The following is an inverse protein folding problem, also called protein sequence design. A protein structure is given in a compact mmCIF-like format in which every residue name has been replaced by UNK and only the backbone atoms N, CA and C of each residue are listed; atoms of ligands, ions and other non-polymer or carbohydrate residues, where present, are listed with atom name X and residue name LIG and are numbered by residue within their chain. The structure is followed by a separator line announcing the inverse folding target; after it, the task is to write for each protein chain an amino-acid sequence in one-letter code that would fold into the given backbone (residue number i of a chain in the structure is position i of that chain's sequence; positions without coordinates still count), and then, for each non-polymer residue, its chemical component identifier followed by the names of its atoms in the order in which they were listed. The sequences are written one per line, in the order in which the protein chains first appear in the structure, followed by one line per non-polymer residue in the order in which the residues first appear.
data_IF_629695458656
#
_entry.id   IF_629695458656
#
_cell.length_a   1.000
_cell.length_b   1.000
_cell.length_c   1.000
_cell.angle_alpha   90.00
_cell.angle_beta   90.00
_cell.angle_gamma   90.00
#
_symmetry.space_group_name_H-M   'P 1'
#
loop_
_entity.id
_entity.type
_entity.pdbx_description
1 polymer ?
#
# COMPACT_ATOMS: atom_id res chain seq x y z
N UNK A 1 59.27 52.47 13.31
CA UNK A 1 59.35 50.87 14.04
C UNK A 1 57.77 51.51 14.53
N UNK A 2 56.79 51.05 13.61
CA UNK A 2 55.81 51.20 13.54
C UNK A 2 54.88 49.85 13.98
N UNK A 3 54.26 49.72 15.23
CA UNK A 3 53.38 48.41 15.53
C UNK A 3 51.98 48.42 14.94
N UNK A 4 51.78 47.51 14.27
CA UNK A 4 50.82 47.08 13.77
C UNK A 4 49.74 46.39 14.59
N UNK A 5 48.54 46.93 15.47
CA UNK A 5 47.67 46.17 16.04
C UNK A 5 46.90 45.34 15.31
N UNK A 6 46.51 43.91 15.11
CA UNK A 6 45.59 43.15 14.53
C UNK A 6 44.12 43.16 15.17
N UNK A 7 43.14 43.53 14.85
CA UNK A 7 41.78 43.38 15.22
C UNK A 7 41.72 42.23 15.53
N UNK A 8 41.14 41.44 16.55
CA UNK A 8 40.46 39.71 16.84
C UNK A 8 39.32 39.95 16.72
N UNK A 9 39.23 39.51 15.65
CA UNK A 9 37.89 39.00 15.16
C UNK A 9 37.23 38.00 15.69
N UNK A 10 36.41 38.44 16.90
CA UNK A 10 35.41 37.08 17.58
C UNK A 10 34.07 36.66 16.64
N UNK A 11 34.08 35.51 16.03
CA UNK A 11 33.24 35.00 15.26
C UNK A 11 32.20 34.20 16.15
N UNK A 12 30.85 34.63 16.53
CA UNK A 12 30.02 34.26 17.23
C UNK A 12 29.39 32.87 16.22
N UNK A 13 29.70 31.82 16.41
CA UNK A 13 29.14 30.76 15.71
C UNK A 13 27.58 30.28 16.34
N UNK A 14 26.97 31.36 15.91
CA UNK A 14 24.78 30.72 16.52
C UNK A 14 24.80 29.40 16.04
N UNK A 15 24.80 28.57 17.07
CA UNK A 15 24.42 27.34 17.10
C UNK A 15 23.03 27.00 17.08
N UNK A 16 22.42 27.12 15.24
CA UNK A 16 20.87 27.26 15.47
C UNK A 16 20.87 26.06 15.76
N UNK A 17 19.90 25.25 16.48
CA UNK A 17 19.24 24.32 16.91
C UNK A 17 18.00 23.92 16.07
N UNK A 18 18.60 22.89 15.04
CA UNK A 18 17.92 22.52 14.06
C UNK A 18 16.49 21.35 14.96
N UNK A 19 15.66 22.16 15.12
CA UNK A 19 14.69 20.57 16.02
C UNK A 19 14.12 19.56 14.32
N UNK A 20 15.14 18.63 14.45
CA UNK A 20 14.43 17.82 13.35
C UNK A 20 13.28 17.10 14.13
N UNK A 21 12.02 17.57 13.62
CA UNK A 21 11.26 16.81 13.32
C UNK A 21 11.20 15.48 13.06
N UNK A 22 11.28 15.12 14.13
CA UNK A 22 10.75 13.15 13.75
C UNK A 22 9.53 12.87 13.54
N UNK A 23 9.51 11.92 11.98
CA UNK A 23 7.89 11.75 11.65
C UNK A 23 7.36 11.12 13.17
N UNK A 24 6.03 11.78 13.37
CA UNK A 24 5.63 11.07 13.90
C UNK A 24 4.93 9.75 13.79
N UNK A 25 5.81 8.88 13.55
CA UNK A 25 4.88 7.42 13.10
C UNK A 25 3.57 7.39 14.28
N UNK A 26 2.57 7.91 14.26
CA UNK A 26 1.33 7.66 14.48
C UNK A 26 1.07 6.09 14.94
N UNK A 27 1.15 6.03 16.29
CA UNK A 27 0.63 5.04 16.41
C UNK A 27 -0.92 4.62 16.86
N UNK A 28 -1.85 4.48 15.87
CA UNK A 28 -2.70 4.26 15.64
C UNK A 28 -3.22 3.25 16.59
N UNK A 29 -4.00 3.59 17.68
CA UNK A 29 -4.47 2.72 18.25
C UNK A 29 -5.74 1.56 18.03
N UNK A 30 -5.07 0.44 18.39
CA UNK A 30 -5.48 -0.98 17.72
C UNK A 30 -7.40 -0.66 18.05
N UNK A 31 -7.73 -1.16 16.93
CA UNK A 31 -9.47 -1.42 16.87
C UNK A 31 -10.24 -0.13 16.56
N UNK A 32 -10.03 1.06 15.48
CA UNK A 32 -11.24 1.46 15.03
C UNK A 32 -11.55 0.88 13.14
N UNK A 33 -12.48 0.79 12.67
CA UNK A 33 -12.53 0.65 10.92
C UNK A 33 -12.40 2.16 10.60
N UNK A 34 -11.27 2.18 9.56
CA UNK A 34 -10.94 3.09 9.00
C UNK A 34 -11.96 3.08 7.33
N UNK A 35 -12.70 4.24 7.03
CA UNK A 35 -13.16 4.43 5.91
C UNK A 35 -12.69 4.85 5.41
N UNK A 36 -11.84 4.65 3.97
CA UNK A 36 -10.98 4.72 2.86
C UNK A 36 -12.32 5.50 1.89
N UNK A 37 -12.69 6.77 1.29
CA UNK A 37 -13.27 7.19 0.17
C UNK A 37 -12.41 7.02 -0.70
N UNK A 38 -13.09 6.16 -1.79
CA UNK A 38 -12.16 5.84 -2.92
C UNK A 38 -11.73 6.69 -3.77
N UNK A 39 -13.39 7.01 -4.16
CA UNK A 39 -14.20 8.19 -5.04
C UNK A 39 -15.38 9.38 -4.12
N UNK A 40 -14.69 10.84 -4.40
CA UNK A 40 -15.77 11.29 -3.41
C UNK A 40 -16.98 11.74 -4.18
N UNK A 41 -17.00 11.77 -5.39
CA UNK A 41 -17.84 11.92 -6.28
C UNK A 41 -19.04 10.97 -6.21
N UNK A 42 -18.39 9.24 -6.43
CA UNK A 42 -19.35 8.36 -6.37
C UNK A 42 -19.83 8.04 -5.22
N UNK A 43 -19.53 8.09 -3.96
CA UNK A 43 -19.38 8.10 -2.42
C UNK A 43 -19.40 6.74 -2.43
N UNK A 44 -18.19 5.64 -3.27
CA UNK A 44 -17.46 4.84 -3.20
C UNK A 44 -16.33 4.84 -1.84
N UNK A 45 -17.22 4.30 -0.73
CA UNK A 45 -15.75 4.31 0.37
C UNK A 45 -15.84 2.75 0.85
N UNK A 46 -14.58 2.10 0.91
CA UNK A 46 -14.11 0.69 1.17
C UNK A 46 -14.19 0.94 2.65
N UNK A 47 -14.78 0.33 3.39
CA UNK A 47 -14.17 -0.19 4.91
C UNK A 47 -12.92 -1.13 4.85
N UNK A 48 -11.88 -0.30 5.30
CA UNK A 48 -10.85 -1.44 5.90
C UNK A 48 -10.84 -1.15 7.14
N UNK A 49 -10.94 -2.91 7.39
CA UNK A 49 -10.72 -2.96 9.30
C UNK A 49 -9.34 -2.58 9.84
N UNK A 50 -9.05 -1.83 10.52
CA UNK A 50 -7.97 -1.26 11.25
C UNK A 50 -6.46 -1.92 11.25
N UNK A 51 -5.95 -3.61 10.85
CA UNK A 51 -5.37 -4.38 10.34
C UNK A 51 -4.64 -4.00 8.71
N UNK A 52 -5.59 -2.93 8.08
CA UNK A 52 -4.98 -2.86 6.84
C UNK A 52 -5.08 -1.34 6.66
N UNK A 53 -3.17 -1.07 7.56
CA UNK A 53 -2.58 -0.31 6.71
C UNK A 53 -2.06 -0.55 5.48
N UNK A 54 -2.42 0.44 4.83
CA UNK A 54 -2.20 0.54 3.23
C UNK A 54 -0.38 0.49 3.03
N UNK A 55 0.09 -0.23 2.81
CA UNK A 55 1.40 -0.49 2.12
C UNK A 55 1.72 0.95 1.42
N UNK A 56 2.13 1.68 1.45
CA UNK A 56 3.01 2.78 0.51
C UNK A 56 4.13 2.78 0.23
N UNK A 57 4.53 2.58 -1.22
CA UNK A 57 6.01 2.55 -2.16
C UNK A 57 6.47 4.12 -2.43
N UNK A 58 7.43 4.74 -2.51
CA UNK A 58 7.83 5.64 -3.84
C UNK A 58 8.27 5.00 -4.60
N UNK A 59 8.24 5.75 -5.51
CA UNK A 59 8.56 5.20 -7.07
C UNK A 59 9.69 6.25 -7.25
N UNK A 60 10.64 6.16 -7.91
CA UNK A 60 11.49 7.40 -8.82
C UNK A 60 10.80 7.41 -10.37
N UNK A 61 9.59 7.78 -10.44
CA UNK A 61 8.85 7.65 -12.00
C UNK A 61 7.87 8.73 -11.88
N UNK A 62 7.04 9.35 -13.08
CA UNK A 62 5.73 10.25 -12.74
C UNK A 62 4.43 9.19 -12.92
N UNK A 63 3.57 9.85 -12.39
CA UNK A 63 2.38 9.18 -12.33
C UNK A 63 2.07 8.66 -13.30
N UNK A 64 1.71 9.13 -14.76
CA UNK A 64 1.47 8.63 -16.13
C UNK A 64 1.91 7.50 -16.28
N UNK A 65 3.28 7.39 -16.43
CA UNK A 65 4.00 5.63 -16.33
C UNK A 65 3.51 5.12 -15.09
N UNK A 66 3.65 5.32 -14.04
CA UNK A 66 2.97 4.06 -12.70
C UNK A 66 1.62 3.74 -13.38
N UNK A 67 0.53 4.45 -13.51
CA UNK A 67 -0.81 4.14 -13.43
C UNK A 67 -0.82 2.94 -14.55
N UNK A 68 -0.76 2.92 -15.59
CA UNK A 68 -0.95 1.89 -16.38
C UNK A 68 0.09 0.64 -16.17
N UNK A 69 1.43 0.83 -15.36
CA UNK A 69 1.99 -0.56 -14.80
C UNK A 69 1.39 -0.80 -14.09
N UNK A 70 0.36 -0.63 -13.21
CA UNK A 70 -0.16 -0.97 -12.17
C UNK A 70 -1.50 -1.91 -12.85
N UNK A 71 -2.26 -1.53 -14.04
CA UNK A 71 -3.28 -1.95 -14.18
C UNK A 71 -2.73 -3.24 -15.28
N UNK A 72 -1.28 -2.79 -15.36
CA UNK A 72 -0.70 -4.36 -15.99
C UNK A 72 -0.65 -5.12 -15.33
N UNK A 73 0.00 -5.02 -14.16
CA UNK A 73 0.79 -5.61 -12.65
C UNK A 73 -1.01 -6.23 -12.32
N UNK A 74 -2.05 -5.71 -12.22
CA UNK A 74 -3.70 -6.32 -11.57
C UNK A 74 -3.89 -7.69 -13.08
N UNK A 75 -3.57 -7.33 -13.96
CA UNK A 75 -3.98 -8.06 -15.60
C UNK A 75 -2.75 -9.33 -15.30
N UNK A 76 -1.77 -9.02 -14.57
CA UNK A 76 -0.61 -10.33 -14.87
C UNK A 76 -1.35 -11.33 -13.36
N UNK A 77 -1.73 -10.59 -12.46
CA UNK A 77 -2.00 -11.39 -11.32
C UNK A 77 -3.67 -11.94 -11.47
N UNK A 78 -4.03 -11.93 -12.49
CA UNK A 78 -5.73 -11.82 -12.88
C UNK A 78 -6.60 -11.73 -11.68
N UNK A 79 -5.88 -10.39 -11.47
CA UNK A 79 -7.64 -9.49 -11.00
C UNK A 79 -8.29 -8.78 -11.53
N UNK A 80 -9.43 -8.88 -11.79
CA UNK A 80 -10.10 -7.89 -12.31
C UNK A 80 -10.51 -6.95 -12.21
N UNK A 81 -10.37 -5.45 -12.99
CA UNK A 81 -10.44 -4.51 -12.23
C UNK A 81 -11.78 -4.28 -12.82
N UNK A 82 -12.19 -3.48 -10.98
CA UNK A 82 -13.90 -3.70 -11.22
C UNK A 82 -14.12 -2.36 -10.88
N UNK A 83 -13.43 -1.38 -10.63
CA UNK A 83 -12.89 0.38 -10.39
C UNK A 83 -11.33 0.64 -10.97
N UNK A 84 -11.81 2.04 -11.74
CA UNK A 84 -10.52 2.25 -12.41
C UNK A 84 -11.03 3.76 -12.20
N UNK A 85 -10.55 4.71 -11.59
CA UNK A 85 -10.24 5.92 -11.87
C UNK A 85 -9.10 6.64 -11.56
N UNK A 86 -8.91 7.26 -13.06
CA UNK A 86 -7.35 7.83 -13.29
C UNK A 86 -7.38 9.22 -12.84
N UNK A 87 -8.22 9.67 -12.83
CA UNK A 87 -8.71 11.42 -12.15
C UNK A 87 -8.14 11.27 -10.67
N UNK A 88 -8.08 10.55 -9.90
CA UNK A 88 -8.40 10.21 -8.71
C UNK A 88 -6.77 9.35 -8.29
N UNK A 89 -5.68 9.10 -9.70
CA UNK A 89 -5.58 8.25 -9.53
C UNK A 89 -5.51 6.56 -9.16
N UNK A 90 -6.67 6.26 -8.32
CA UNK A 90 -7.25 4.79 -8.06
C UNK A 90 -7.46 3.63 -8.87
N UNK A 91 -7.21 2.46 -8.94
CA UNK A 91 -7.65 1.46 -9.41
C UNK A 91 -7.77 0.21 -8.71
N UNK A 92 -8.29 -0.97 -8.94
CA UNK A 92 -8.98 -1.98 -7.89
C UNK A 92 -9.91 -2.85 -8.19
N UNK A 93 -9.89 -3.95 -7.35
CA UNK A 93 -10.99 -4.55 -7.44
C UNK A 93 -11.47 -5.19 -5.98
N UNK A 94 -13.09 -4.17 -5.49
CA UNK A 94 -13.21 -4.19 -4.16
C UNK A 94 -14.15 -5.25 -3.94
N UNK A 95 -14.38 -6.50 -4.54
CA UNK A 95 -14.98 -7.69 -4.66
C UNK A 95 -14.63 -9.15 -4.97
N UNK A 96 -13.41 -9.72 -4.69
CA UNK A 96 -12.72 -10.19 -5.74
C UNK A 96 -12.61 -11.70 -4.40
N UNK A 97 -13.24 -12.73 -5.29
CA UNK A 97 -12.71 -14.16 -4.14
C UNK A 97 -11.79 -14.48 -5.03
N UNK A 98 -10.79 -15.03 -3.83
CA UNK A 98 -9.77 -15.54 -3.92
C UNK A 98 -9.90 -17.02 -3.40
N UNK A 99 -9.40 -18.32 -3.80
CA UNK A 99 -9.65 -19.81 -2.59
C UNK A 99 -8.41 -20.67 -2.84
N UNK A 100 -8.33 -20.67 -1.49
CA UNK A 100 -7.74 -21.92 -1.44
C UNK A 100 -5.56 -20.84 -1.65
N UNK A 101 -5.68 -20.65 -3.05
CA UNK A 101 -3.98 -20.35 -3.73
C UNK A 101 -4.88 -18.82 -4.72
N UNK A 102 -3.29 -17.98 -4.86
CA UNK A 102 -3.07 -16.81 -5.82
C UNK A 102 -1.98 -16.24 -5.25
N UNK A 103 -1.88 -15.74 -6.96
CA UNK A 103 -0.55 -15.63 -7.50
C UNK A 103 0.48 -16.34 -7.04
N UNK A 104 0.43 -17.90 -6.94
CA UNK A 104 1.41 -19.05 -6.83
C UNK A 104 1.17 -19.42 -5.34
N UNK A 105 1.05 -18.89 -4.49
CA UNK A 105 0.83 -18.74 -3.11
C UNK A 105 -0.43 -19.36 -2.49
N UNK A 106 -0.84 -19.90 -1.59
CA UNK A 106 -1.44 -20.11 -0.50
C UNK A 106 -1.99 -18.54 0.09
N UNK A 107 -3.36 -18.70 0.10
CA UNK A 107 -4.21 -17.61 0.83
C UNK A 107 -3.73 -16.71 1.47
N UNK A 108 -3.08 -17.74 2.74
CA UNK A 108 -2.45 -17.46 3.78
C UNK A 108 -1.35 -16.78 3.91
N UNK A 109 -0.34 -16.77 2.71
CA UNK A 109 0.69 -16.12 2.99
C UNK A 109 0.22 -14.53 2.43
N UNK A 110 -1.07 -13.99 2.12
CA UNK A 110 -1.37 -12.75 1.63
C UNK A 110 -2.30 -12.20 2.83
N UNK A 111 -3.16 -12.78 3.58
CA UNK A 111 -4.02 -12.98 4.22
C UNK A 111 -3.77 -13.60 5.82
N UNK A 112 -4.29 -12.92 6.81
CA UNK A 112 -4.49 -14.00 8.22
C UNK A 112 -5.55 -13.25 8.58
N UNK A 113 -6.61 -14.65 8.12
CA UNK A 113 -7.62 -15.08 9.24
C UNK A 113 -8.28 -15.35 10.22
N UNK A 114 -7.03 -16.01 10.72
CA UNK A 114 -7.02 -16.73 12.14
C UNK A 114 -6.76 -18.30 12.00
N UNK A 115 -7.00 -19.27 12.76
CA UNK A 115 -6.87 -20.55 12.47
C UNK A 115 -8.47 -21.16 12.39
N UNK A 116 -8.37 -22.52 11.91
CA UNK A 116 -8.99 -23.35 12.08
C UNK A 116 -9.55 -24.48 12.97
N UNK A 117 -10.80 -24.32 13.92
CA UNK A 117 -10.37 -25.04 15.02
C UNK A 117 -9.78 -26.94 14.70
N UNK A 118 -10.40 -27.22 13.63
CA UNK A 118 -9.45 -29.08 13.22
C UNK A 118 -7.84 -28.83 12.79
N UNK A 119 -7.26 -27.10 12.29
CA UNK A 119 -5.87 -27.03 12.40
C UNK A 119 -5.76 -26.46 10.81
N UNK A 120 -5.04 -25.53 10.82
CA UNK A 120 -4.74 -24.90 9.63
C UNK A 120 -5.35 -23.27 9.20
N UNK A 121 -4.99 -22.27 8.45
CA UNK A 121 -4.89 -21.42 7.95
C UNK A 121 -6.21 -21.06 7.68
N UNK A 122 -7.73 -20.45 8.34
CA UNK A 122 -8.99 -20.47 7.56
C UNK A 122 -8.87 -19.62 6.08
N UNK A 123 -7.76 -19.03 6.18
CA UNK A 123 -7.74 -18.43 4.67
C UNK A 123 -7.54 -19.57 3.73
N UNK A 124 -6.93 -20.93 4.00
CA UNK A 124 -6.67 -21.70 2.49
C UNK A 124 -8.07 -22.85 3.00
N UNK A 125 -8.80 -22.82 3.84
CA UNK A 125 -9.48 -23.86 3.89
C UNK A 125 -10.93 -22.87 3.48
N UNK A 126 -11.46 -21.67 3.27
CA UNK A 126 -12.48 -21.02 3.17
C UNK A 126 -12.63 -20.09 1.73
N UNK A 127 -13.10 -19.82 1.19
CA UNK A 127 -12.95 -18.59 0.06
C UNK A 127 -13.17 -17.16 0.95
N UNK A 128 -12.31 -16.38 0.12
CA UNK A 128 -11.81 -15.17 0.90
C UNK A 128 -12.30 -14.16 -0.07
N UNK A 129 -13.17 -13.30 0.40
CA UNK A 129 -13.58 -12.27 -0.32
C UNK A 129 -12.89 -11.38 -0.38
N UNK A 130 -12.67 -10.37 -0.50
CA UNK A 130 -11.15 -9.21 -0.58
C UNK A 130 -11.19 -7.95 -1.44
N UNK A 131 -11.15 -7.09 -0.77
CA UNK A 131 -10.50 -5.57 -1.49
C UNK A 131 -9.31 -5.35 -1.69
N UNK A 132 -8.89 -5.16 -2.95
CA UNK A 132 -7.71 -4.24 -3.18
C UNK A 132 -7.45 -3.82 -4.38
N UNK A 133 -6.86 -2.08 -3.83
CA UNK A 133 -7.30 -1.09 -4.24
C UNK A 133 -5.88 -0.44 -4.51
N UNK A 134 -5.28 0.00 -5.07
CA UNK A 134 -3.96 0.80 -5.08
C UNK A 134 -4.58 2.35 -6.02
N UNK A 135 -3.80 2.99 -4.70
CA UNK A 135 -3.70 4.16 -5.41
C UNK A 135 -2.09 5.09 -5.64
N UNK A 136 -2.54 5.76 -6.49
CA UNK A 136 -1.30 6.45 -7.37
C UNK A 136 -1.28 8.19 -7.35
N UNK A 137 -0.17 8.44 -6.58
CA UNK A 137 -0.23 9.68 -6.04
C UNK A 137 1.21 10.86 -6.38
N UNK A 138 1.28 11.72 -7.23
CA UNK A 138 2.57 12.52 -7.08
C UNK A 138 2.89 12.87 -6.16
N UNK A 139 4.26 12.71 -6.11
CA UNK A 139 4.72 12.87 -4.85
C UNK A 139 6.14 14.01 -4.74
N UNK A 140 5.64 14.88 -5.21
CA UNK A 140 6.60 16.18 -5.22
C UNK A 140 8.13 15.76 -6.52
N UNK A 141 8.13 16.72 -7.66
CA UNK A 141 9.31 16.43 -8.80
C UNK A 141 8.62 15.16 -9.69
N UNK A 142 9.39 14.44 -9.64
CA UNK A 142 9.26 13.09 -10.69
C UNK A 142 9.10 11.98 -9.85
N UNK A 143 8.71 12.17 -8.56
CA UNK A 143 7.88 10.77 -8.10
C UNK A 143 6.87 10.56 -7.79
N UNK A 144 6.75 9.10 -7.44
CA UNK A 144 5.24 8.44 -7.07
C UNK A 144 4.42 7.86 -6.10
N UNK A 145 4.00 8.23 -5.09
CA UNK A 145 3.43 6.87 -4.25
C UNK A 145 2.81 5.94 -4.71
N UNK A 146 3.30 4.89 -4.25
CA UNK A 146 1.84 3.87 -4.60
C UNK A 146 1.79 3.27 -3.52
N UNK A 147 0.39 3.26 -2.94
CA UNK A 147 -0.24 2.87 -1.93
C UNK A 147 -0.90 1.81 -2.16
N UNK A 148 -1.03 0.99 -1.75
CA UNK A 148 -1.52 -0.50 -2.05
C UNK A 148 -2.84 -0.98 -0.74
N UNK A 149 -4.19 -0.64 -0.58
CA UNK A 149 -4.11 -1.57 0.59
C UNK A 149 -5.33 -2.47 0.06
N UNK A 150 -5.11 -3.45 0.97
CA UNK A 150 -5.95 -4.98 0.40
C UNK A 150 -6.00 -5.60 2.22
N UNK A 151 -7.47 -5.84 2.09
CA UNK A 151 -7.91 -6.50 3.38
C UNK A 151 -8.96 -8.07 2.92
N UNK A 152 -9.18 -8.50 3.23
CA UNK A 152 -10.69 -9.96 3.15
C UNK A 152 -11.31 -10.37 3.84
N UNK A 153 -12.29 -10.83 3.89
CA UNK A 153 -13.37 -11.58 4.77
C UNK A 153 -13.71 -12.61 4.24
N UNK A 154 -14.05 -13.68 4.94
CA UNK A 154 -14.51 -15.36 4.87
C UNK A 154 -15.28 -15.69 6.01
N UNK A 155 -16.28 -16.50 6.33
CA UNK A 155 -16.77 -17.06 7.25
C UNK A 155 -16.41 -18.34 7.29
N UNK A 156 -17.01 -18.80 8.88
CA UNK A 156 -16.58 -20.27 9.60
C UNK A 156 -17.41 -20.74 8.98
N UNK A 157 -17.21 -22.34 8.86
CA UNK A 157 -17.75 -22.94 8.39
C UNK A 157 -18.67 -24.06 9.22
N UNK A 158 -17.95 -23.92 10.73
CA UNK A 158 -18.43 -24.97 11.41
C UNK A 158 -19.33 -23.73 12.28
N UNK A 159 -20.43 -24.42 12.49
CA UNK A 159 -21.40 -24.32 14.03
C UNK A 159 -21.89 -22.60 14.38
N UNK A 160 -20.75 -21.70 14.21
CA UNK A 160 -20.93 -20.08 14.44
C UNK A 160 -20.83 -19.59 12.86
N UNK A 161 -21.75 -19.09 12.34
CA UNK A 161 -22.30 -18.40 10.71
C UNK A 161 -21.82 -16.97 11.23
N UNK A 162 -20.23 -16.76 11.49
CA UNK A 162 -19.94 -14.91 11.71
C UNK A 162 -18.76 -15.03 10.61
N UNK A 163 -19.30 -13.90 9.99
CA UNK A 163 -18.02 -13.36 9.31
C UNK A 163 -16.60 -13.04 10.16
N UNK A 164 -15.78 -13.88 9.54
CA UNK A 164 -14.13 -13.06 9.97
C UNK A 164 -13.36 -12.67 9.39
N UNK A 165 -13.20 -11.05 9.52
CA UNK A 165 -12.10 -10.11 9.05
C UNK A 165 -10.77 -10.71 8.82
N UNK A 166 -10.14 -10.46 8.00
CA UNK A 166 -8.87 -11.12 7.49
C UNK A 166 -7.65 -10.04 7.61
N UNK A 167 -6.47 -9.54 7.89
CA UNK A 167 -5.98 -9.03 8.26
C UNK A 167 -5.02 -9.13 6.97
N UNK A 168 -4.28 -7.60 6.14
CA UNK A 168 -3.05 -8.12 5.40
C UNK A 168 -1.85 -8.88 5.87
N UNK A 169 -1.27 -9.07 5.28
CA UNK A 169 0.13 -9.81 5.55
C UNK A 169 1.38 -8.71 5.20
N UNK A 170 0.87 -7.61 4.28
CA UNK A 170 1.71 -6.86 3.52
C UNK A 170 2.39 -7.35 2.28
N UNK A 171 2.27 -8.73 2.21
CA UNK A 171 3.66 -9.10 0.87
C UNK A 171 2.70 -8.97 -0.49
N UNK A 172 1.66 -9.16 -0.25
CA UNK A 172 0.76 -8.96 -1.78
C UNK A 172 1.04 -7.44 -2.33
N UNK A 173 0.92 -6.80 -1.55
CA UNK A 173 1.08 -5.14 -1.24
C UNK A 173 2.67 -4.73 -2.04
N UNK A 174 3.24 -5.31 -1.11
CA UNK A 174 4.95 -5.12 -1.53
C UNK A 174 5.05 -5.97 -2.92
N UNK A 175 4.36 -7.28 -3.53
CA UNK A 175 4.79 -7.73 -4.19
C UNK A 175 4.19 -6.93 -5.53
N UNK A 176 3.28 -6.61 -5.85
CA UNK A 176 2.25 -5.53 -6.42
C UNK A 176 3.44 -3.90 -6.99
N UNK A 177 4.00 -3.56 -5.65
CA UNK A 177 4.99 -3.12 -5.99
C UNK A 177 6.38 -2.85 -6.42
N UNK A 178 6.67 -3.83 -5.98
CA UNK A 178 8.33 -5.00 -6.56
C UNK A 178 7.23 -4.70 -8.54
N UNK A 179 6.79 -5.24 -8.95
CA UNK A 179 6.00 -5.67 -10.20
C UNK A 179 5.96 -4.19 -10.86
N UNK A 180 5.43 -3.49 -10.30
CA UNK A 180 5.38 -2.27 -10.92
C UNK A 180 6.37 -1.19 -11.46
N UNK A 181 7.21 -1.40 -9.83
CA UNK A 181 9.11 -0.84 -10.38
C UNK A 181 9.34 -1.86 -11.59
N UNK A 182 8.86 -2.84 -11.71
CA UNK A 182 10.17 -3.45 -12.91
C UNK A 182 9.42 -3.37 -13.74
N UNK A 183 7.92 -3.23 -14.13
CA UNK A 183 7.41 -3.06 -15.79
C UNK A 183 7.75 -1.58 -15.95
N UNK A 184 7.98 -0.48 -15.55
CA UNK A 184 8.57 1.20 -15.63
C UNK A 184 9.85 0.66 -16.30
N UNK A 185 10.64 -0.09 -15.14
CA UNK A 185 11.87 -0.29 -15.31
C UNK A 185 12.13 -0.54 -17.29
N UNK A 186 11.63 -1.62 -17.18
CA UNK A 186 11.47 -2.41 -18.78
C UNK A 186 10.75 -1.56 -19.70
N UNK A 187 10.19 -1.00 -19.07
CA UNK A 187 9.31 0.07 -20.27
C UNK A 187 10.34 1.44 -21.10
N UNK A 188 11.25 1.67 -20.06
CA UNK A 188 12.14 2.29 -20.36
C UNK A 188 13.64 1.80 -21.28
N UNK A 189 13.43 0.70 -21.15
CA UNK A 189 14.75 0.24 -22.59
C UNK A 189 13.97 0.53 -23.83
N UNK A 190 15.53 0.97 -24.26
CA UNK A 190 15.26 1.39 -26.13
C UNK A 190 14.84 -0.45 -26.42
N UNK A 191 13.79 -0.75 -27.49
CA UNK A 191 13.66 -1.22 -28.32
C UNK A 191 14.21 -1.64 -29.45
N UNK A 192 15.95 -2.41 -29.54
CA UNK A 192 16.44 -2.62 -30.49
C UNK A 192 15.68 -3.30 -31.81
#
# INVERSE_FOLDING_TARGET
MSRQEIPVLIFVMLIGGGCASRPVVGSGSPGGDRVVAVDETSGASVRVHNDAEGTAVTLAAPADLVYPAVTSTYAFLKVPLTYSDKSAGAQGNTKFIMSRSFAGQPVSAWLNCGDDPFGGPNANSNPVTVSIVTRVRASGGTGTVLETVFSGSTYKQSGNTGQIFCASTGALEQRIAKMVASRITDADKPRD
#
